data_IF_852505854303
#
_entry.id   IF_852505854303
#
_cell.length_a   1.000
_cell.length_b   1.000
_cell.length_c   1.000
_cell.angle_alpha   90.00
_cell.angle_beta   90.00
_cell.angle_gamma   90.00
#
_symmetry.space_group_name_H-M   'P 1'
#
loop_
_entity.id
_entity.type
_entity.pdbx_description
1 polymer ?
#
# COMPACT_ATOMS: atom_id res chain seq x y z
N UNK A 1 8.51 -22.34 -8.60
CA UNK A 1 8.63 -22.74 -9.96
C UNK A 1 7.64 -23.23 -10.56
N UNK A 2 7.08 -22.88 -11.91
CA UNK A 2 5.58 -23.25 -12.62
C UNK A 2 5.88 -23.96 -13.69
N UNK A 3 7.00 -24.02 -14.43
CA UNK A 3 7.39 -24.76 -15.57
C UNK A 3 8.15 -25.84 -15.93
N UNK A 4 8.24 -26.93 -16.53
CA UNK A 4 9.22 -27.93 -16.27
C UNK A 4 10.72 -27.46 -17.40
N UNK A 5 10.81 -26.33 -17.57
CA UNK A 5 11.74 -25.70 -18.25
C UNK A 5 12.80 -25.36 -16.62
N UNK A 6 12.06 -24.40 -16.21
CA UNK A 6 12.50 -23.85 -14.90
C UNK A 6 13.08 -24.98 -13.55
N UNK A 7 11.98 -25.67 -13.93
CA UNK A 7 12.08 -27.36 -12.50
C UNK A 7 13.16 -28.14 -13.42
N UNK A 8 13.85 -27.90 -14.21
CA UNK A 8 15.14 -28.61 -15.00
C UNK A 8 16.55 -28.13 -15.07
N UNK A 9 16.50 -26.98 -14.63
CA UNK A 9 17.48 -25.84 -14.58
C UNK A 9 17.99 -25.68 -13.34
N UNK A 10 16.45 -25.81 -12.31
CA UNK A 10 17.15 -26.00 -10.58
C UNK A 10 17.53 -26.97 -10.47
N UNK A 11 17.36 -28.45 -10.91
CA UNK A 11 17.84 -29.76 -10.81
C UNK A 11 19.08 -29.55 -11.23
N UNK A 12 19.21 -29.00 -12.60
CA UNK A 12 20.75 -29.33 -12.66
C UNK A 12 21.25 -28.40 -11.60
N UNK A 13 21.40 -27.73 -10.88
CA UNK A 13 22.09 -26.83 -10.34
C UNK A 13 22.04 -27.18 -8.75
N UNK A 14 21.43 -28.55 -8.54
CA UNK A 14 21.57 -29.15 -7.63
C UNK A 14 20.61 -28.59 -6.76
N UNK A 15 20.07 -27.93 -6.96
CA UNK A 15 19.02 -27.12 -6.26
C UNK A 15 17.73 -28.06 -5.50
N UNK A 16 16.94 -27.91 -4.73
CA UNK A 16 15.64 -28.37 -4.19
C UNK A 16 14.63 -27.15 -5.32
N UNK A 17 13.62 -28.05 -5.86
CA UNK A 17 12.71 -27.30 -6.73
C UNK A 17 11.18 -27.90 -6.34
N UNK A 18 10.59 -26.69 -5.80
CA UNK A 18 8.99 -26.95 -5.54
C UNK A 18 7.96 -26.13 -6.22
N UNK A 19 7.07 -26.55 -7.25
CA UNK A 19 6.86 -26.58 -8.58
C UNK A 19 5.05 -26.54 -7.76
N UNK A 20 4.83 -24.89 -8.28
CA UNK A 20 2.95 -24.60 -8.36
C UNK A 20 2.69 -24.18 -9.67
N UNK A 21 1.72 -25.69 -10.15
CA UNK A 21 1.71 -25.91 -11.30
C UNK A 21 0.25 -24.35 -12.02
N UNK A 22 0.51 -23.86 -13.18
CA UNK A 22 -0.36 -22.93 -13.94
C UNK A 22 -1.56 -23.96 -14.48
N UNK A 23 -2.33 -23.28 -15.23
CA UNK A 23 -3.09 -23.45 -16.35
C UNK A 23 -2.81 -24.41 -17.36
N UNK A 24 -1.62 -23.71 -17.79
CA UNK A 24 -0.83 -24.30 -19.11
C UNK A 24 -0.24 -25.40 -18.51
N UNK A 25 0.56 -25.73 -17.88
CA UNK A 25 1.64 -26.69 -16.85
C UNK A 25 0.66 -28.00 -16.02
N UNK A 26 -0.59 -27.68 -15.92
CA UNK A 26 -1.46 -28.71 -14.84
C UNK A 26 -1.14 -30.03 -15.63
N UNK A 27 -0.75 -30.28 -17.17
CA UNK A 27 -0.97 -31.99 -17.65
C UNK A 27 0.67 -32.06 -17.75
N UNK A 28 1.59 -31.38 -17.15
CA UNK A 28 2.55 -31.98 -16.96
C UNK A 28 3.16 -32.97 -15.93
N UNK A 29 4.04 -33.59 -16.28
CA UNK A 29 4.42 -34.84 -15.20
C UNK A 29 6.13 -33.74 -14.68
N UNK A 30 5.68 -33.36 -13.64
CA UNK A 30 6.91 -32.39 -13.02
C UNK A 30 7.57 -33.70 -11.92
N UNK A 31 7.50 -34.76 -11.39
CA UNK A 31 7.58 -35.54 -10.53
C UNK A 31 8.66 -36.74 -11.36
N UNK A 32 8.02 -36.42 -12.52
CA UNK A 32 8.78 -37.36 -13.90
C UNK A 32 10.61 -36.35 -14.08
N UNK A 33 10.28 -35.50 -13.86
CA UNK A 33 11.57 -34.11 -14.13
C UNK A 33 12.75 -34.16 -12.93
N UNK A 34 11.85 -34.83 -11.77
CA UNK A 34 12.55 -34.67 -10.11
C UNK A 34 12.10 -33.32 -9.57
N UNK A 35 11.41 -32.94 -9.80
CA UNK A 35 10.59 -31.89 -8.54
C UNK A 35 10.39 -32.26 -7.28
N UNK A 36 10.76 -31.61 -6.48
CA UNK A 36 10.96 -32.30 -4.78
C UNK A 36 9.87 -32.20 -4.38
N UNK A 37 8.47 -31.32 -4.81
CA UNK A 37 7.35 -30.92 -3.84
C UNK A 37 6.52 -30.16 -5.42
N UNK A 38 5.35 -30.62 -5.69
CA UNK A 38 3.83 -30.42 -6.50
C UNK A 38 2.71 -30.23 -5.82
N UNK A 39 2.57 -28.79 -5.55
CA UNK A 39 1.60 -28.40 -4.96
C UNK A 39 0.74 -26.91 -5.70
N UNK A 40 -0.53 -26.66 -4.97
CA UNK A 40 -1.68 -25.81 -5.77
C UNK A 40 -1.22 -24.89 -5.66
N UNK A 41 -1.24 -24.36 -4.42
CA UNK A 41 -0.53 -23.21 -3.74
C UNK A 41 0.48 -23.11 -2.82
N UNK A 42 0.87 -21.94 -2.09
CA UNK A 42 1.64 -21.91 -1.13
C UNK A 42 1.43 -21.44 -0.15
N UNK A 43 -0.02 -21.63 0.04
CA UNK A 43 -0.82 -20.18 1.58
C UNK A 43 -0.27 -21.32 2.66
N UNK A 44 0.24 -22.33 2.93
CA UNK A 44 0.21 -22.85 3.85
C UNK A 44 1.28 -23.25 4.16
N UNK A 45 2.11 -22.88 3.10
CA UNK A 45 3.84 -23.58 3.25
C UNK A 45 4.43 -22.41 4.14
N UNK A 46 5.08 -22.82 5.30
CA UNK A 46 5.87 -21.79 6.10
C UNK A 46 7.69 -21.98 5.93
N UNK A 47 8.09 -20.85 5.93
CA UNK A 47 9.70 -21.54 6.42
C UNK A 47 10.41 -22.36 6.91
N UNK A 48 9.49 -22.56 7.93
CA UNK A 48 10.17 -23.90 8.96
C UNK A 48 9.68 -25.20 8.29
N UNK A 49 8.57 -25.26 7.55
CA UNK A 49 7.84 -26.30 6.81
C UNK A 49 9.20 -26.41 5.60
N UNK A 50 9.95 -25.43 5.47
CA UNK A 50 10.40 -26.10 3.94
C UNK A 50 11.73 -26.38 4.44
N UNK A 51 12.28 -25.80 5.46
CA UNK A 51 13.79 -26.25 6.56
C UNK A 51 13.64 -27.35 6.67
N UNK A 52 12.84 -27.25 7.80
CA UNK A 52 12.93 -28.31 9.09
C UNK A 52 12.68 -29.87 8.08
N UNK A 53 11.85 -29.82 7.34
CA UNK A 53 11.01 -31.03 6.30
C UNK A 53 12.51 -31.46 5.56
N UNK A 54 13.40 -30.82 5.09
CA UNK A 54 14.59 -30.96 4.23
C UNK A 54 15.68 -31.34 5.06
N UNK A 55 16.01 -30.91 6.31
CA UNK A 55 17.20 -31.54 7.08
C UNK A 55 16.90 -32.81 8.05
N UNK A 56 16.07 -33.10 8.79
CA UNK A 56 15.75 -34.19 9.36
C UNK A 56 15.75 -35.45 8.79
N UNK A 57 14.54 -35.81 7.69
CA UNK A 57 14.33 -37.15 6.88
C UNK A 57 14.89 -37.34 5.51
N UNK A 58 15.74 -36.84 5.10
CA UNK A 58 16.49 -36.65 4.00
C UNK A 58 15.15 -37.24 2.49
N UNK A 59 14.16 -37.03 3.35
CA UNK A 59 12.89 -37.64 1.69
C UNK A 59 11.23 -36.84 1.59
N UNK A 60 10.91 -36.29 0.73
CA UNK A 60 10.25 -34.99 1.03
C UNK A 60 8.72 -35.56 0.64
N UNK A 61 8.75 -37.18 0.83
CA UNK A 61 7.83 -38.15 0.77
C UNK A 61 6.94 -38.22 1.96
N UNK A 62 7.06 -37.33 2.78
CA UNK A 62 6.07 -37.33 4.25
C UNK A 62 5.74 -35.84 5.05
N UNK A 63 5.57 -35.31 3.43
CA UNK A 63 4.75 -34.00 3.55
C UNK A 63 3.44 -34.82 3.03
N UNK A 64 2.87 -35.26 4.13
CA UNK A 64 1.26 -35.54 3.93
C UNK A 64 0.77 -34.27 4.03
N UNK A 65 0.00 -33.66 3.09
CA UNK A 65 -0.98 -33.12 3.08
C UNK A 65 -2.00 -33.39 4.19
N UNK A 66 -2.79 -33.21 5.10
CA UNK A 66 -3.77 -33.11 6.26
C UNK A 66 -4.90 -34.00 5.16
N UNK A 67 -5.80 -34.75 5.75
CA UNK A 67 -7.15 -35.07 5.39
C UNK A 67 -7.77 -34.31 4.54
N UNK A 68 -8.04 -33.48 3.65
CA UNK A 68 -9.27 -32.73 3.49
C UNK A 68 -10.42 -32.03 4.27
N UNK A 69 -9.64 -31.08 5.55
CA UNK A 69 -10.65 -30.98 6.08
C UNK A 69 -11.80 -30.37 5.50
N UNK A 70 -13.04 -31.21 5.79
CA UNK A 70 -14.20 -30.82 5.53
C UNK A 70 -14.16 -29.52 5.31
N UNK A 71 -13.66 -28.00 4.56
CA UNK A 71 -14.12 -27.23 4.07
C UNK A 71 -15.43 -27.03 3.99
N UNK A 72 -16.28 -26.53 5.49
CA UNK A 72 -17.74 -26.15 5.04
C UNK A 72 -17.92 -25.71 3.54
N UNK A 73 -18.62 -26.10 2.64
CA UNK A 73 -18.69 -25.56 1.28
C UNK A 73 -19.13 -23.90 1.67
N UNK A 74 -18.11 -23.51 1.87
CA UNK A 74 -18.75 -21.77 1.49
C UNK A 74 -19.47 -21.81 0.30
N UNK A 75 -20.53 -21.20 0.04
CA UNK A 75 -21.27 -21.31 -1.22
C UNK A 75 -20.43 -20.30 -2.18
N UNK A 76 -20.42 -21.33 -3.43
CA UNK A 76 -19.49 -20.92 -5.12
C UNK A 76 -19.66 -19.42 -4.83
N UNK A 77 -18.62 -18.75 -4.66
CA UNK A 77 -18.78 -16.96 -5.14
C UNK A 77 -17.99 -16.45 -6.41
N UNK A 78 -18.90 -15.88 -7.08
CA UNK A 78 -18.15 -15.78 -8.12
C UNK A 78 -17.15 -14.05 -8.12
N UNK A 79 -16.46 -14.24 -9.07
CA UNK A 79 -15.64 -12.90 -9.32
C UNK A 79 -16.51 -11.28 -9.18
N UNK A 80 -17.84 -11.34 -8.94
CA UNK A 80 -18.88 -10.31 -8.90
C UNK A 80 -19.29 -9.97 -7.69
N UNK A 81 -19.38 -11.60 -6.81
CA UNK A 81 -20.14 -11.26 -5.78
C UNK A 81 -19.37 -10.24 -5.14
N UNK A 82 -20.50 -9.40 -3.68
CA UNK A 82 -20.49 -8.48 -2.62
C UNK A 82 -20.26 -9.25 -1.35
N UNK A 83 -18.56 -9.02 -1.17
CA UNK A 83 -18.60 -9.65 0.66
C UNK A 83 -19.27 -9.32 1.93
N UNK A 84 -19.91 -9.84 2.47
CA UNK A 84 -20.87 -9.41 3.72
C UNK A 84 -19.55 -8.49 4.61
N UNK A 85 -19.90 -7.39 4.84
CA UNK A 85 -19.05 -6.34 6.21
C UNK A 85 -19.65 -6.18 7.17
N UNK A 86 -18.60 -6.05 7.93
CA UNK A 86 -18.84 -4.93 9.29
C UNK A 86 -18.93 -3.69 8.75
N UNK A 87 -19.95 -2.58 9.27
CA UNK A 87 -19.85 -1.42 8.80
C UNK A 87 -19.58 -0.63 10.30
N UNK A 88 -18.52 0.26 10.48
CA UNK A 88 -18.66 1.06 11.88
C UNK A 88 -18.75 2.38 11.59
N UNK A 89 -19.70 2.81 11.92
CA UNK A 89 -20.13 4.40 11.33
C UNK A 89 -21.33 4.30 10.58
N UNK A 90 -22.91 4.37 11.14
CA UNK A 90 -24.00 4.55 10.58
C UNK A 90 -24.19 6.01 9.54
N UNK A 91 -22.80 6.64 9.35
CA UNK A 91 -22.80 8.13 8.82
C UNK A 91 -23.02 8.01 7.51
N UNK A 92 -23.50 8.85 6.16
CA UNK A 92 -23.32 9.14 4.91
C UNK A 92 -22.45 8.11 4.25
N UNK A 93 -21.31 7.97 4.01
CA UNK A 93 -19.83 7.08 3.75
C UNK A 93 -20.47 5.05 4.27
N UNK A 94 -20.71 5.20 5.34
CA UNK A 94 -21.09 3.70 5.88
C UNK A 94 -22.58 3.52 5.49
N UNK A 95 -23.71 4.47 5.31
CA UNK A 95 -24.68 4.02 4.90
C UNK A 95 -24.67 4.02 3.09
N UNK A 96 -24.02 4.53 2.64
CA UNK A 96 -23.45 3.72 1.46
C UNK A 96 -23.11 3.02 1.02
N UNK A 97 -21.74 2.64 1.84
CA UNK A 97 -21.05 1.12 1.77
C UNK A 97 -22.11 0.29 1.93
N UNK A 98 -23.08 0.44 2.78
CA UNK A 98 -24.05 -0.56 2.98
C UNK A 98 -25.39 -0.72 2.17
N UNK A 99 -25.15 0.07 1.30
CA UNK A 99 -26.11 0.46 0.36
C UNK A 99 -25.78 -0.42 -1.17
N UNK A 100 -24.39 -0.53 -1.23
CA UNK A 100 -23.78 -0.88 -1.98
C UNK A 100 -23.83 -2.42 -2.38
N UNK A 101 -24.21 -3.39 -0.82
CA UNK A 101 -24.73 -4.84 -1.08
C UNK A 101 -26.08 -5.15 -1.18
N UNK A 102 -26.24 -6.03 -1.85
CA UNK A 102 -27.70 -5.88 -2.33
C UNK A 102 -28.57 -7.14 -1.83
N UNK A 103 -27.49 -8.04 -0.92
CA UNK A 103 -27.91 -9.18 -0.17
C UNK A 103 -27.83 -8.92 1.24
N UNK A 104 -27.86 -7.27 1.60
CA UNK A 104 -28.52 -6.80 2.72
C UNK A 104 -27.59 -7.38 4.00
N UNK A 105 -26.59 -8.31 4.06
CA UNK A 105 -26.14 -9.89 4.93
C UNK A 105 -25.34 -8.90 5.77
N UNK A 106 -24.82 -7.45 5.63
CA UNK A 106 -24.12 -6.52 6.16
C UNK A 106 -24.21 -5.63 7.75
N UNK A 107 -23.45 -5.94 8.57
CA UNK A 107 -23.55 -5.78 10.08
C UNK A 107 -23.15 -3.48 10.06
N UNK A 108 -24.27 -3.15 10.48
CA UNK A 108 -23.92 -1.78 10.55
C UNK A 108 -23.99 -1.57 12.27
N UNK A 109 -22.60 -0.80 12.42
CA UNK A 109 -22.44 -0.65 14.06
C UNK A 109 -22.69 1.37 14.45
N UNK A 110 -23.33 1.54 15.29
CA UNK A 110 -23.81 2.37 15.40
C UNK A 110 -23.17 3.14 16.74
N UNK A 111 -22.86 4.22 17.03
CA UNK A 111 -22.06 4.58 18.44
C UNK A 111 -22.52 3.43 19.47
N UNK A 112 -21.53 3.26 20.06
CA UNK A 112 -21.82 2.53 21.32
C UNK A 112 -21.43 0.88 21.19
N UNK A 113 -21.77 0.63 19.68
CA UNK A 113 -21.83 -1.58 19.77
C UNK A 113 -20.64 -1.17 19.08
N UNK A 114 -19.55 -2.37 19.21
CA UNK A 114 -18.11 -2.72 19.44
C UNK A 114 -18.28 -3.67 18.12
N UNK A 115 -17.12 -4.39 17.88
CA UNK A 115 -16.79 -5.49 17.05
C UNK A 115 -16.99 -6.74 17.84
N UNK A 116 -18.03 -7.79 18.28
CA UNK A 116 -18.23 -8.63 19.05
C UNK A 116 -17.11 -9.75 18.29
N UNK A 117 -17.06 -10.60 19.01
CA UNK A 117 -15.73 -11.62 18.50
C UNK A 117 -16.22 -12.51 17.80
N UNK A 118 -17.98 -12.82 17.94
CA UNK A 118 -18.74 -13.76 17.22
C UNK A 118 -19.93 -13.36 16.94
N UNK A 119 -20.66 -14.04 15.49
CA UNK A 119 -22.05 -12.90 14.93
C UNK A 119 -21.63 -11.81 13.80
N UNK A 120 -20.27 -11.69 13.71
CA UNK A 120 -20.11 -10.78 12.48
C UNK A 120 -19.51 -11.51 11.35
N UNK A 121 -20.03 -10.50 10.16
CA UNK A 121 -19.37 -11.49 9.01
C UNK A 121 -18.00 -11.66 9.23
N UNK A 122 -17.44 -12.76 8.55
CA UNK A 122 -16.17 -12.79 7.96
C UNK A 122 -15.28 -12.29 6.95
N UNK A 123 -15.72 -11.35 6.83
CA UNK A 123 -15.13 -9.97 5.66
C UNK A 123 -14.55 -9.26 6.16
N UNK A 124 -14.82 -8.13 5.28
CA UNK A 124 -13.70 -6.23 5.56
C UNK A 124 -14.87 -6.01 6.70
N UNK A 125 -14.10 -4.91 7.44
CA UNK A 125 -14.49 -4.18 8.95
C UNK A 125 -14.31 -2.49 8.04
N UNK A 126 -14.75 -2.42 7.50
CA UNK A 126 -15.28 -0.67 7.25
C UNK A 126 -15.66 0.28 8.64
N UNK A 127 -14.17 1.05 8.32
CA UNK A 127 -14.43 2.18 9.31
C UNK A 127 -14.44 3.21 8.74
N UNK A 128 -16.14 3.98 8.92
CA UNK A 128 -16.45 5.23 8.67
C UNK A 128 -16.74 6.24 9.89
N UNK A 129 -15.80 6.21 10.61
CA UNK A 129 -15.64 7.18 11.77
C UNK A 129 -14.94 8.24 11.56
N UNK A 130 -14.44 9.59 12.59
CA UNK A 130 -13.65 10.54 12.07
C UNK A 130 -12.35 10.20 12.63
N UNK A 131 -11.19 10.49 12.37
CA UNK A 131 -10.45 9.83 12.45
C UNK A 131 -9.73 9.88 14.38
N UNK A 132 -10.24 11.04 15.32
CA UNK A 132 -10.01 10.81 16.39
C UNK A 132 -10.57 9.76 17.11
N UNK A 133 -11.67 8.82 16.57
CA UNK A 133 -12.23 7.96 16.84
C UNK A 133 -11.84 6.61 16.58
N UNK A 134 -10.55 6.31 15.73
CA UNK A 134 -9.61 5.24 15.27
C UNK A 134 -9.62 4.55 16.42
N UNK A 135 -8.05 5.43 17.18
CA UNK A 135 -7.89 4.23 18.25
C UNK A 135 -8.59 3.40 19.23
N UNK A 136 -9.70 3.86 19.79
CA UNK A 136 -10.60 3.48 21.03
C UNK A 136 -11.06 2.26 19.76
N UNK A 137 -11.42 2.47 18.33
CA UNK A 137 -12.06 1.28 17.36
C UNK A 137 -11.03 0.01 17.33
N UNK A 138 -9.69 0.46 17.33
CA UNK A 138 -8.66 -0.73 17.17
C UNK A 138 -8.69 -1.24 18.50
N UNK A 139 -8.56 -0.49 19.29
CA UNK A 139 -8.19 -1.31 20.97
C UNK A 139 -9.64 -2.33 20.88
N UNK A 140 -10.68 -1.74 20.99
CA UNK A 140 -11.61 -2.30 21.46
C UNK A 140 -12.18 -3.73 20.12
N UNK A 141 -11.48 -3.57 18.72
CA UNK A 141 -11.68 -4.51 17.46
C UNK A 141 -11.26 -6.06 17.98
N UNK A 142 -11.30 -7.48 18.23
CA UNK A 142 -9.92 -8.59 18.28
C UNK A 142 -9.25 -8.57 17.63
N UNK A 143 -7.96 -9.00 18.34
CA UNK A 143 -6.36 -8.58 17.83
C UNK A 143 -6.36 -9.47 16.86
N UNK A 144 -7.05 -10.63 16.29
CA UNK A 144 -7.05 -11.68 15.22
C UNK A 144 -7.96 -10.77 14.36
N UNK A 145 -8.82 -10.23 14.59
CA UNK A 145 -9.49 -9.32 13.06
C UNK A 145 -9.54 -7.87 13.28
N UNK A 146 -7.93 -7.18 14.01
CA UNK A 146 -7.66 -6.09 13.85
C UNK A 146 -6.86 -5.86 11.87
N UNK A 147 -6.40 -6.94 11.67
CA UNK A 147 -6.03 -6.93 10.11
C UNK A 147 -7.03 -6.67 9.15
N UNK A 148 -8.36 -7.00 9.80
CA UNK A 148 -9.56 -6.90 8.52
C UNK A 148 -10.30 -5.58 8.64
N UNK A 149 -9.75 -5.05 9.54
CA UNK A 149 -10.12 -3.31 9.71
C UNK A 149 -9.52 -2.45 8.37
N UNK A 150 -10.82 -1.84 7.38
CA UNK A 150 -10.61 -0.86 6.61
C UNK A 150 -10.69 0.30 6.79
N UNK A 151 -9.68 1.37 6.21
CA UNK A 151 -9.75 2.58 6.82
C UNK A 151 -10.05 3.38 5.32
N UNK A 152 -10.94 4.44 5.66
CA UNK A 152 -10.88 5.47 4.83
C UNK A 152 -11.45 7.09 5.08
N UNK A 153 -10.39 7.12 6.03
CA UNK A 153 -10.01 8.33 7.08
C UNK A 153 -8.88 9.10 5.75
N UNK A 154 -9.14 10.19 6.23
CA UNK A 154 -8.12 11.53 5.48
C UNK A 154 -7.11 11.96 6.29
N UNK A 155 -5.95 12.41 5.67
CA UNK A 155 -5.36 12.27 5.96
C UNK A 155 -3.51 11.33 6.41
N UNK A 156 -2.83 11.27 7.16
CA UNK A 156 -1.49 10.54 7.58
C UNK A 156 -1.75 9.69 8.65
N UNK A 157 -2.19 8.28 8.12
CA UNK A 157 -2.51 7.50 9.33
C UNK A 157 -1.66 6.96 9.68
N UNK A 158 -0.32 6.78 9.03
CA UNK A 158 0.84 5.21 9.41
C UNK A 158 1.15 5.52 10.72
N UNK A 159 1.42 6.67 11.73
CA UNK A 159 1.89 6.72 13.22
C UNK A 159 0.70 5.91 13.99
N UNK A 160 -0.43 6.02 13.92
CA UNK A 160 -1.38 5.49 14.44
C UNK A 160 -1.11 4.10 14.28
N UNK A 161 -1.07 3.80 12.92
CA UNK A 161 -1.47 2.03 12.15
C UNK A 161 0.15 1.31 13.01
N UNK A 162 1.06 1.86 12.92
CA UNK A 162 2.10 1.71 13.46
C UNK A 162 2.19 1.46 14.83
N UNK A 163 1.69 2.14 15.24
CA UNK A 163 1.95 2.13 17.14
C UNK A 163 0.73 0.57 17.10
N UNK A 164 -0.23 0.36 16.78
CA UNK A 164 -0.94 -1.13 16.57
C UNK A 164 -0.19 -2.19 15.65
N UNK A 165 1.03 -2.01 14.89
CA UNK A 165 1.21 -2.86 14.22
C UNK A 165 0.35 -3.18 12.80
N UNK A 166 -0.31 -2.25 12.55
CA UNK A 166 -1.29 -2.29 11.28
C UNK A 166 -1.00 -1.54 10.15
N UNK A 167 0.50 -1.25 10.12
CA UNK A 167 1.19 -0.56 9.02
C UNK A 167 1.24 -1.25 8.21
N UNK A 168 0.89 -0.74 6.63
CA UNK A 168 1.12 -0.82 5.55
C UNK A 168 2.65 -1.78 5.02
N UNK A 169 2.81 -2.71 4.87
CA UNK A 169 3.56 -3.52 4.33
C UNK A 169 3.93 -4.90 3.78
N UNK A 170 4.36 -5.71 3.04
CA UNK A 170 4.23 -6.61 2.21
C UNK A 170 4.92 -7.48 3.52
N UNK A 171 5.43 -7.26 4.04
CA UNK A 171 6.15 -8.40 5.18
C UNK A 171 5.52 -8.07 6.63
N UNK A 172 4.62 -7.24 6.80
CA UNK A 172 3.66 -7.21 7.74
C UNK A 172 2.22 -8.46 7.51
N UNK A 173 2.25 -9.63 8.21
CA UNK A 173 0.80 -10.25 8.01
C UNK A 173 -0.16 -9.57 8.83
N UNK A 174 -0.09 -8.52 9.54
CA UNK A 174 -1.38 -7.62 10.30
C UNK A 174 -1.58 -6.58 9.36
N UNK A 175 -0.89 -6.28 8.53
CA UNK A 175 -1.57 -5.25 7.80
C UNK A 175 -2.67 -4.60 7.47
N UNK A 176 -3.41 -3.73 7.93
CA UNK A 176 -4.73 -3.31 7.79
C UNK A 176 -4.91 -2.72 6.33
N UNK A 177 -6.03 -2.77 5.75
CA UNK A 177 -5.77 -2.09 4.48
C UNK A 177 -6.47 -0.41 4.66
N UNK A 178 -6.14 0.60 3.66
CA UNK A 178 -6.40 1.36 3.44
C UNK A 178 -7.10 1.60 2.28
N UNK A 179 -7.82 2.74 2.17
CA UNK A 179 -8.59 3.44 1.02
C UNK A 179 -8.30 4.76 1.11
N UNK A 180 -7.78 5.45 0.10
CA UNK A 180 -7.53 6.60 -0.38
C UNK A 180 -8.70 7.13 -1.25
N UNK A 181 -9.83 8.08 -0.47
CA UNK A 181 -11.57 7.99 -0.75
C UNK A 181 -11.45 9.63 -1.72
N UNK A 182 -12.02 9.73 -2.88
CA UNK A 182 -12.28 10.39 -4.05
C UNK A 182 -13.81 10.26 -4.08
N UNK A 183 -14.33 9.50 -3.51
CA UNK A 183 -15.83 9.82 -4.16
C UNK A 183 -16.44 10.84 -2.92
N UNK A 184 -17.73 11.28 -3.19
CA UNK A 184 -18.13 11.93 -2.47
C UNK A 184 -19.77 11.62 -1.97
N UNK A 185 -20.50 11.45 -0.93
CA UNK A 185 -21.81 11.44 -0.34
C UNK A 185 -22.13 13.18 -0.18
N UNK A 186 -23.12 13.68 -0.74
CA UNK A 186 -23.88 14.81 -0.49
C UNK A 186 -24.24 15.35 0.84
N UNK A 187 -25.53 13.93 0.69
CA UNK A 187 -26.28 13.70 2.05
C UNK A 187 -26.73 12.61 2.31
N UNK A 188 -26.98 12.10 3.63
CA UNK A 188 -27.06 10.54 3.92
C UNK A 188 -28.50 10.25 3.03
N UNK A 189 -28.62 9.42 2.53
CA UNK A 189 -29.00 8.18 1.49
C UNK A 189 -28.85 8.99 0.04
N UNK A 190 -27.92 10.09 -0.06
CA UNK A 190 -27.37 10.19 -1.67
C UNK A 190 -26.71 8.98 -2.20
N UNK A 191 -26.54 8.75 -3.39
CA UNK A 191 -25.93 8.59 -4.38
C UNK A 191 -24.44 8.65 -4.20
N UNK A 192 -23.35 8.27 -4.16
CA UNK A 192 -22.18 8.39 -4.21
C UNK A 192 -21.52 9.47 -5.38
N UNK A 193 -20.98 10.34 -5.38
CA UNK A 193 -20.43 10.44 -6.84
C UNK A 193 -18.67 10.26 -7.03
N UNK A 194 -18.15 9.86 -8.13
CA UNK A 194 -17.24 9.34 -8.08
C UNK A 194 -16.15 11.13 -8.20
N UNK A 195 -15.21 10.71 -8.15
CA UNK A 195 -13.85 11.56 -7.73
C UNK A 195 -13.20 11.51 -9.28
N UNK A 196 -13.75 11.71 -10.36
CA UNK A 196 -12.80 11.18 -11.47
C UNK A 196 -12.86 13.32 -12.04
N UNK A 197 -11.53 13.55 -12.72
CA UNK A 197 -11.26 14.85 -13.34
C UNK A 197 -10.68 14.74 -14.79
N UNK A 198 -10.58 15.64 -15.03
CA UNK A 198 -9.90 16.27 -16.77
C UNK A 198 -9.15 15.22 -16.82
N UNK A 199 -7.86 14.81 -15.98
CA UNK A 199 -6.93 14.45 -15.89
C UNK A 199 -6.30 13.00 -15.33
N UNK A 200 -8.00 12.53 -14.63
CA UNK A 200 -8.09 11.43 -14.49
C UNK A 200 -9.24 10.62 -14.74
N UNK A 201 -9.60 10.92 -15.62
CA UNK A 201 -11.15 10.12 -16.15
C UNK A 201 -11.31 8.47 -15.57
N UNK A 202 -10.27 7.85 -15.35
CA UNK A 202 -10.20 6.23 -14.48
C UNK A 202 -10.33 6.68 -13.21
N UNK A 203 -10.41 8.05 -12.51
CA UNK A 203 -10.68 8.03 -11.18
C UNK A 203 -9.85 7.89 -9.98
N UNK A 204 -9.51 8.29 -9.39
CA UNK A 204 -8.88 8.77 -7.89
C UNK A 204 -8.66 7.87 -6.82
N UNK A 205 -10.19 7.27 -6.74
CA UNK A 205 -10.47 6.41 -5.39
C UNK A 205 -9.07 5.25 -5.51
N UNK A 206 -8.40 4.59 -4.26
CA UNK A 206 -7.50 3.87 -4.24
C UNK A 206 -7.35 2.91 -3.31
N UNK A 207 -7.41 1.80 -3.41
CA UNK A 207 -7.19 0.75 -1.89
C UNK A 207 -5.74 0.10 -2.26
N UNK A 208 -5.46 -0.16 -1.02
CA UNK A 208 -3.69 -0.87 -1.15
C UNK A 208 -4.13 -2.08 0.36
N UNK A 209 -4.26 -3.56 0.79
CA UNK A 209 -3.91 -3.93 1.33
C UNK A 209 -5.25 -5.55 1.04
N UNK A 210 -5.41 -6.47 2.11
CA UNK A 210 -6.27 -7.54 1.71
C UNK A 210 -6.76 -7.69 1.41
N UNK A 211 -7.65 -6.68 1.63
CA UNK A 211 -9.73 -6.19 1.60
C UNK A 211 -9.87 -5.28 0.43
N UNK A 212 -8.64 -4.68 -0.42
CA UNK A 212 -8.48 -4.03 -1.09
C UNK A 212 -9.54 -4.33 -2.46
N UNK A 213 -9.32 -5.50 -3.12
CA UNK A 213 -10.16 -5.88 -4.08
C UNK A 213 -11.72 -5.98 -4.15
N UNK A 214 -11.95 -6.67 -2.39
CA UNK A 214 -13.06 -6.88 -2.26
C UNK A 214 -13.75 -5.67 -1.76
N UNK A 215 -13.07 -4.19 -1.51
CA UNK A 215 -13.42 -3.11 -1.65
C UNK A 215 -14.19 -2.24 -3.24
N UNK A 216 -12.92 -2.67 -4.16
CA UNK A 216 -12.95 -2.04 -5.22
C UNK A 216 -13.77 -2.96 -5.86
N UNK A 217 -14.65 -4.04 -5.94
CA UNK A 217 -15.46 -4.43 -6.42
C UNK A 217 -17.14 -4.12 -5.86
N UNK A 218 -16.82 -3.97 -4.11
CA UNK A 218 -18.14 -3.16 -3.84
C UNK A 218 -18.71 -1.75 -4.19
N UNK A 219 -17.18 -0.91 -4.55
CA UNK A 219 -16.94 0.54 -5.41
C UNK A 219 -17.49 0.17 -6.42
N UNK A 220 -17.19 -0.53 -7.59
CA UNK A 220 -17.50 -0.58 -8.94
C UNK A 220 -18.90 -1.47 -9.51
N UNK A 221 -19.32 -1.87 -7.94
CA UNK A 221 -20.60 -2.11 -8.30
C UNK A 221 -21.85 -1.13 -8.34
N UNK A 222 -20.97 -0.08 -7.73
CA UNK A 222 -21.70 1.09 -7.58
C UNK A 222 -21.49 2.04 -8.50
N UNK A 223 -21.01 2.01 -9.09
CA UNK A 223 -20.08 2.77 -10.98
C UNK A 223 -19.66 3.51 -10.31
N UNK A 224 -18.55 3.00 -8.89
CA UNK A 224 -17.28 4.34 -8.51
C UNK A 224 -16.11 3.18 -8.87
N UNK A 225 -15.14 4.77 -9.49
CA UNK A 225 -13.49 4.04 -9.62
C UNK A 225 -12.95 3.40 -8.20
N UNK A 226 -12.44 2.20 -8.10
CA UNK A 226 -11.36 2.26 -7.40
C UNK A 226 -10.43 1.43 -8.17
N UNK A 227 -9.21 1.76 -7.88
CA UNK A 227 -7.72 1.22 -8.41
C UNK A 227 -7.11 0.37 -6.92
N UNK A 228 -6.46 -0.54 -7.52
CA UNK A 228 -5.85 -1.78 -6.68
C UNK A 228 -4.29 -1.32 -6.98
N UNK A 229 -3.40 -0.56 -6.59
CA UNK A 229 -1.83 -0.71 -6.89
C UNK A 229 -0.97 -1.61 -5.82
N UNK A 230 0.11 -1.51 -6.29
CA UNK A 230 1.17 -2.08 -6.19
C UNK A 230 1.45 -1.06 -4.77
N UNK A 231 2.64 -1.24 -3.68
CA UNK A 231 2.71 -0.67 -2.74
C UNK A 231 2.95 0.75 -2.79
N UNK A 232 4.48 0.88 -3.57
CA UNK A 232 5.30 2.10 -3.93
C UNK A 232 4.19 3.15 -4.67
N UNK A 233 3.67 2.35 -5.81
CA UNK A 233 2.39 3.42 -6.27
C UNK A 233 1.39 3.77 -5.43
N UNK A 234 0.82 3.12 -3.87
CA UNK A 234 -0.03 3.19 -2.97
C UNK A 234 0.26 4.90 -2.48
N UNK A 235 1.52 4.51 -2.30
CA UNK A 235 2.39 5.37 -1.44
C UNK A 235 2.36 6.68 -1.42
N UNK A 236 2.75 6.77 -3.14
CA UNK A 236 2.90 8.28 -3.65
C UNK A 236 1.94 9.07 -4.11
N UNK A 237 0.23 7.80 -3.97
CA UNK A 237 -0.78 8.36 -4.35
C UNK A 237 -1.60 9.22 -2.83
N UNK A 238 -1.32 8.47 -1.20
CA UNK A 238 -1.83 8.69 -0.51
C UNK A 238 -0.80 9.84 -0.66
N UNK A 239 0.32 10.48 -0.05
CA UNK A 239 0.99 11.73 -0.22
C UNK A 239 0.69 12.42 -1.28
N UNK A 240 0.26 12.21 -2.05
CA UNK A 240 -0.29 13.59 -3.42
C UNK A 240 -1.77 13.73 -2.69
N UNK A 241 -2.95 12.99 -2.09
CA UNK A 241 -3.69 13.27 -1.11
C UNK A 241 -3.66 13.73 0.10
N UNK A 242 -2.42 14.00 0.26
CA UNK A 242 -2.23 14.60 1.73
C UNK A 242 -1.41 15.87 1.35
N UNK A 243 -0.61 15.95 0.03
CA UNK A 243 -0.13 17.18 0.14
C UNK A 243 -1.37 18.08 -0.54
N UNK A 244 -2.47 17.55 -1.50
CA UNK A 244 -3.44 18.67 -2.11
C UNK A 244 -4.36 19.44 -1.08
N UNK A 245 -4.81 17.94 0.05
CA UNK A 245 -5.18 18.52 1.64
C UNK A 245 -4.73 20.14 2.81
N UNK A 246 -3.15 19.38 2.54
CA UNK A 246 -2.97 20.90 3.52
C UNK A 246 -2.35 21.59 2.73
N UNK A 247 -2.29 21.99 1.06
CA UNK A 247 -1.65 22.85 0.16
C UNK A 247 -2.93 23.69 -0.08
N UNK A 248 -3.85 23.10 -0.63
CA UNK A 248 -5.39 24.06 -0.46
C UNK A 248 -5.90 24.77 0.58
N UNK A 249 -6.16 23.99 1.84
CA UNK A 249 -6.39 24.59 2.68
C UNK A 249 -5.60 25.60 3.65
N UNK A 250 -4.69 25.63 3.68
CA UNK A 250 -3.89 26.44 4.09
C UNK A 250 -4.12 27.77 2.96
N UNK A 251 -3.58 27.92 1.60
CA UNK A 251 -3.87 28.70 0.54
C UNK A 251 -4.93 29.45 0.74
N UNK A 252 -5.88 28.80 0.73
CA UNK A 252 -7.11 29.27 1.31
C UNK A 252 -7.47 29.86 2.37
N UNK A 253 -6.93 29.39 3.21
CA UNK A 253 -7.13 30.14 4.40
C UNK A 253 -6.15 31.30 4.84
N UNK A 254 -5.02 31.43 4.30
CA UNK A 254 -4.14 32.50 3.65
C UNK A 254 -4.71 33.63 3.06
N UNK A 255 -5.73 33.26 2.30
CA UNK A 255 -6.39 34.29 1.00
C UNK A 255 -7.80 34.79 1.79
N UNK A 256 -7.94 34.76 3.08
CA UNK A 256 -9.44 34.55 3.68
C UNK A 256 -10.71 33.76 3.49
N UNK A 257 -9.98 32.79 3.55
CA UNK A 257 -10.95 31.77 3.88
C UNK A 257 -12.15 31.26 2.30
N UNK A 258 -11.17 31.78 1.41
CA UNK A 258 -11.84 31.33 0.43
C UNK A 258 -12.05 29.69 -0.13
N UNK A 259 -12.92 29.22 -1.13
CA UNK A 259 -13.56 28.14 -1.60
C UNK A 259 -12.33 27.53 -2.22
N UNK A 260 -12.32 26.07 -2.11
CA UNK A 260 -11.50 25.26 -2.97
C UNK A 260 -11.33 26.38 -4.64
N UNK A 261 -12.19 26.41 -5.36
CA UNK A 261 -11.92 27.01 -6.69
C UNK A 261 -11.90 28.31 -6.48
N UNK A 262 -11.72 29.21 -5.83
CA UNK A 262 -11.13 30.09 -5.84
C UNK A 262 -9.58 30.02 -5.46
N UNK A 263 -9.36 28.70 -5.26
CA UNK A 263 -7.58 29.35 -4.63
C UNK A 263 -6.97 28.27 -5.75
N UNK A 264 -7.75 27.81 -6.60
CA UNK A 264 -7.06 27.23 -7.28
C UNK A 264 -7.37 28.17 -9.11
N UNK A 265 -8.22 29.26 -8.73
CA UNK A 265 -8.44 30.13 -9.77
C UNK A 265 -7.20 31.64 -9.80
N UNK A 266 -7.37 32.06 -8.36
CA UNK A 266 -7.09 33.24 -8.14
C UNK A 266 -5.78 33.38 -6.89
N UNK A 267 -5.76 32.22 -6.57
CA UNK A 267 -4.56 31.94 -5.75
C UNK A 267 -3.53 30.73 -6.09
N UNK A 268 -3.56 30.91 -7.21
CA UNK A 268 -3.07 29.98 -8.06
C UNK A 268 -1.35 29.73 -7.85
N UNK A 269 -1.03 30.53 -7.41
CA UNK A 269 1.23 30.91 -7.26
C UNK A 269 1.19 30.25 -5.93
N UNK A 270 0.17 30.89 -5.03
CA UNK A 270 0.06 30.12 -3.53
C UNK A 270 0.30 28.81 -3.46
N UNK A 271 -0.73 28.58 -3.51
CA UNK A 271 -0.56 26.47 -3.97
C UNK A 271 0.03 26.29 -4.43
N UNK A 272 0.45 26.58 -5.80
CA UNK A 272 1.41 26.23 -6.32
C UNK A 272 2.92 26.05 -5.52
N UNK A 273 3.35 27.01 -4.41
CA UNK A 273 4.34 26.90 -3.92
C UNK A 273 4.49 26.69 -2.96
N UNK A 274 3.51 25.68 -2.27
CA UNK A 274 2.85 24.79 -1.09
C UNK A 274 3.41 23.29 -1.48
N UNK A 275 2.25 23.06 -2.85
CA UNK A 275 2.86 21.76 -3.49
C UNK A 275 3.93 21.29 -3.58
N UNK A 276 4.69 22.26 -4.09
CA UNK A 276 6.65 22.00 -5.12
C UNK A 276 7.73 21.76 -2.76
N UNK A 277 7.06 22.58 -2.70
CA UNK A 277 7.66 22.58 -1.29
C UNK A 277 7.14 21.13 -0.70
N UNK A 278 6.08 21.19 -0.26
CA UNK A 278 5.13 19.92 0.12
C UNK A 278 6.04 18.47 -0.55
N UNK A 279 5.86 18.48 -1.89
CA UNK A 279 6.32 17.37 -2.45
C UNK A 279 7.51 17.37 -2.89
N UNK A 280 8.57 18.06 -2.78
CA UNK A 280 10.21 17.91 -2.47
C UNK A 280 10.40 17.36 -0.87
N UNK A 281 9.83 17.72 0.31
CA UNK A 281 9.55 17.30 1.58
C UNK A 281 9.19 15.70 1.22
N UNK A 282 8.17 15.28 1.12
CA UNK A 282 7.43 13.86 0.96
C UNK A 282 8.89 13.28 0.32
N UNK A 283 9.61 13.66 -1.32
CA UNK A 283 10.42 12.84 -2.28
C UNK A 283 11.23 12.27 -1.33
N UNK A 284 12.02 13.39 -0.32
CA UNK A 284 13.28 13.32 0.74
C UNK A 284 12.84 12.06 1.90
N UNK A 285 12.01 12.75 2.52
CA UNK A 285 11.35 11.51 3.60
C UNK A 285 10.79 10.43 3.26
N UNK A 286 10.46 9.84 2.14
CA UNK A 286 9.83 8.96 1.08
C UNK A 286 10.73 7.89 0.14
N UNK A 287 12.01 7.67 0.32
CA UNK A 287 12.97 7.45 -1.11
C UNK A 287 12.31 6.22 -1.68
N UNK A 288 11.28 5.44 -1.44
CA UNK A 288 10.55 4.51 -1.97
C UNK A 288 9.15 4.70 -2.92
N UNK A 289 8.67 5.91 -2.47
CA UNK A 289 7.44 6.44 -2.89
C UNK A 289 7.46 6.38 -4.28
N UNK A 290 7.39 6.21 -5.40
CA UNK A 290 7.02 6.88 -6.89
C UNK A 290 5.79 7.59 -6.99
N UNK A 291 6.31 8.86 -7.56
CA UNK A 291 5.71 10.28 -7.91
C UNK A 291 6.12 10.35 -8.88
N UNK A 292 5.04 10.97 -9.91
CA UNK A 292 4.93 11.14 -10.94
C UNK A 292 6.32 12.73 -11.54
N UNK A 293 6.72 13.37 -12.46
CA UNK A 293 7.05 15.28 -12.62
C UNK A 293 6.31 16.03 -11.78
N UNK A 294 6.79 16.90 -10.82
CA UNK A 294 6.41 17.98 -9.93
C UNK A 294 5.26 18.67 -11.04
N UNK A 295 5.53 18.76 -12.37
CA UNK A 295 4.52 19.24 -13.21
C UNK A 295 3.56 18.58 -12.98
N UNK A 296 3.45 17.12 -13.24
CA UNK A 296 2.10 16.41 -13.95
C UNK A 296 1.31 16.28 -12.33
N UNK A 297 2.24 15.85 -11.27
CA UNK A 297 1.62 16.47 -10.18
C UNK A 297 0.57 17.55 -9.37
N UNK A 298 1.92 18.35 -9.43
CA UNK A 298 0.76 19.54 -9.56
C UNK A 298 -0.57 19.85 -10.34
N UNK A 299 -0.75 19.60 -11.79
CA UNK A 299 -1.56 19.78 -12.65
C UNK A 299 -2.85 18.68 -12.34
N UNK A 300 -2.71 17.78 -11.92
CA UNK A 300 -3.32 16.50 -11.26
C UNK A 300 -3.98 17.41 -9.85
N UNK A 301 -3.26 18.13 -9.31
CA UNK A 301 -3.60 18.39 -7.59
C UNK A 301 -4.84 19.75 -8.00
N UNK A 302 -4.29 20.66 -8.83
CA UNK A 302 -5.08 21.64 -9.31
C UNK A 302 -6.16 20.74 -10.16
N UNK A 303 -6.34 20.06 -11.14
CA UNK A 303 -7.33 19.49 -11.50
C UNK A 303 -8.78 19.08 -10.85
N UNK A 304 -7.64 18.41 -9.51
CA UNK A 304 -8.50 17.99 -8.51
C UNK A 304 -9.66 19.03 -7.69
N UNK A 305 -8.55 20.27 -7.44
CA UNK A 305 -9.32 21.44 -7.17
C UNK A 305 -10.49 21.66 -7.67
N UNK A 306 -10.41 21.91 -9.29
CA UNK A 306 -11.78 22.47 -9.70
C UNK A 306 -13.35 21.39 -9.90
N UNK A 307 -12.77 20.00 -9.40
CA UNK A 307 -13.67 19.00 -9.43
C UNK A 307 -14.79 18.95 -8.15
N UNK A 308 -13.88 19.93 -6.73
CA UNK A 308 -14.64 19.87 -5.61
C UNK A 308 -14.45 21.83 -5.64
N UNK A 309 -14.64 22.20 -6.80
CA UNK A 309 -14.15 23.86 -6.10
C UNK A 309 -14.81 24.51 -5.50
N UNK A 310 -16.42 24.00 -4.93
CA UNK A 310 -17.77 25.04 -4.44
C UNK A 310 -17.05 24.56 -2.36
N UNK A 311 -16.28 23.35 -2.32
CA UNK A 311 -15.89 23.11 -0.70
C UNK A 311 -15.16 24.24 -0.67
N UNK A 312 -15.62 25.18 0.96
CA UNK A 312 -14.78 25.70 1.53
C UNK A 312 -13.43 25.31 2.27
N UNK A 313 -12.39 26.55 2.21
CA UNK A 313 -11.09 26.08 3.01
C UNK A 313 -11.39 25.88 4.34
N UNK A 314 -10.59 24.95 4.77
CA UNK A 314 -10.31 25.42 6.33
C UNK A 314 -8.96 24.58 6.96
N UNK A 315 -8.82 24.94 8.17
CA UNK A 315 -7.56 24.43 9.00
C UNK A 315 -8.44 23.17 9.97
N UNK A 316 -8.75 22.20 9.43
CA UNK A 316 -8.95 20.71 10.10
C UNK A 316 -8.28 19.83 10.34
N UNK A 317 -8.17 19.10 11.33
CA UNK A 317 -7.59 17.62 11.53
C UNK A 317 -5.65 17.47 11.76
N UNK A 318 -5.44 19.12 12.04
CA UNK A 318 -3.79 19.24 11.73
C UNK A 318 -3.22 17.76 11.98
N UNK A 319 -3.52 17.04 13.00
CA UNK A 319 -2.33 16.38 13.69
C UNK A 319 -2.13 15.27 12.55
N UNK A 320 -2.85 14.96 11.44
CA UNK A 320 -3.78 13.86 10.73
C UNK A 320 -3.08 14.50 9.05
N UNK A 321 -2.99 16.06 8.74
CA UNK A 321 -3.32 16.52 7.39
C UNK A 321 -1.94 17.71 7.55
N UNK A 322 -2.01 18.51 8.11
CA UNK A 322 -0.75 19.40 8.13
C UNK A 322 0.84 19.21 9.19
N UNK A 323 0.16 18.29 10.39
CA UNK A 323 0.90 18.03 11.65
C UNK A 323 2.10 17.12 10.49
N UNK A 324 2.12 16.18 9.67
CA UNK A 324 3.00 15.13 9.23
C UNK A 324 3.92 15.98 8.60
N UNK A 325 3.72 17.50 8.01
CA UNK A 325 5.04 18.48 7.27
C UNK A 325 5.37 19.00 8.08
N UNK A 326 4.54 19.37 9.32
CA UNK A 326 5.05 20.26 10.39
C UNK A 326 6.28 19.48 10.97
N UNK A 327 5.58 18.03 11.75
CA UNK A 327 6.84 17.58 12.13
C UNK A 327 8.12 16.95 11.34
N UNK A 328 8.26 16.41 9.78
CA UNK A 328 9.55 16.88 9.28
C UNK A 328 9.89 17.79 9.20
N UNK A 329 9.35 18.92 9.25
CA UNK A 329 10.09 20.44 9.21
C UNK A 329 10.80 20.84 10.96
N UNK A 330 9.95 20.83 11.29
CA UNK A 330 10.53 20.55 12.91
C UNK A 330 11.34 19.67 13.14
N UNK A 331 11.57 18.50 12.42
CA UNK A 331 12.63 17.78 13.03
C UNK A 331 13.91 18.06 12.27
N UNK A 332 13.80 18.81 11.24
CA UNK A 332 14.88 18.87 10.15
C UNK A 332 15.28 20.01 10.86
N UNK A 333 14.29 21.37 11.46
CA UNK A 333 15.32 22.27 12.05
C UNK A 333 16.05 21.87 13.66
N UNK A 334 15.49 21.04 14.08
CA UNK A 334 15.87 20.62 15.43
C UNK A 334 17.41 19.80 15.20
N UNK A 335 17.62 19.34 14.00
CA UNK A 335 18.69 18.85 13.60
C UNK A 335 20.07 19.56 12.74
N UNK A 336 19.42 21.38 13.31
CA UNK A 336 20.53 22.46 12.60
C UNK A 336 20.17 22.54 10.94
N UNK A 337 19.41 21.75 10.33
CA UNK A 337 19.10 21.78 9.08
C UNK A 337 18.33 22.73 8.45
N UNK A 338 18.08 23.28 7.08
CA UNK A 338 17.34 24.32 6.64
C UNK A 338 15.72 23.43 6.81
N UNK A 339 15.08 24.16 7.10
CA UNK A 339 13.69 23.58 6.78
C UNK A 339 12.83 23.29 5.10
N UNK A 340 12.42 21.88 5.13
CA UNK A 340 12.15 21.64 3.64
C UNK A 340 11.09 22.28 3.15
N UNK A 341 10.28 22.62 4.12
CA UNK A 341 9.17 23.07 3.70
C UNK A 341 8.84 25.05 4.40
N UNK A 342 9.78 25.95 3.86
CA UNK A 342 9.45 26.70 5.02
C UNK A 342 8.44 27.88 4.68
N UNK A 343 7.87 27.88 3.36
CA UNK A 343 6.79 28.68 3.21
C UNK A 343 5.26 28.46 3.72
N UNK A 344 5.36 26.74 3.94
CA UNK A 344 4.18 26.08 4.71
C UNK A 344 4.33 26.53 6.34
N UNK A 345 5.79 26.23 6.82
CA UNK A 345 5.67 26.47 8.18
C UNK A 345 5.72 27.67 8.25
N UNK A 346 5.84 28.63 7.65
CA UNK A 346 5.62 29.87 7.96
C UNK A 346 4.14 30.73 7.74
N UNK A 347 3.41 29.98 6.79
CA UNK A 347 2.02 30.60 6.63
C UNK A 347 0.85 29.58 7.80
N UNK A 348 1.65 28.50 8.18
CA UNK A 348 1.26 27.73 9.04
C UNK A 348 0.83 29.12 10.68
N UNK A 349 2.23 29.23 10.86
CA UNK A 349 2.22 30.13 12.27
C UNK A 349 1.62 31.29 12.34
N UNK A 350 1.71 31.72 10.90
CA UNK A 350 0.79 33.28 10.55
C UNK A 350 -0.48 33.06 10.70
N UNK A 351 -1.30 32.15 9.76
CA UNK A 351 -2.50 32.10 9.42
C UNK A 351 -3.17 31.16 9.99
N UNK A 352 -2.70 30.65 11.08
CA UNK A 352 -3.54 29.16 11.82
C UNK A 352 -2.81 29.22 12.86
N UNK A 353 -2.37 30.15 13.64
CA UNK A 353 -1.61 29.73 15.01
C UNK A 353 -2.58 28.88 16.08
N UNK A 354 -3.72 29.02 15.69
CA UNK A 354 -4.71 28.25 16.96
C UNK A 354 -4.68 26.64 16.71
N UNK A 355 -4.35 26.40 15.45
CA UNK A 355 -4.08 24.55 15.37
C UNK A 355 -2.77 24.25 15.06
N UNK A 356 -1.66 24.77 15.49
CA UNK A 356 -0.36 24.64 15.36
C UNK A 356 0.03 24.38 17.27
N UNK A 357 0.99 23.42 17.70
CA UNK A 357 0.62 23.17 18.95
C UNK A 357 2.05 24.26 19.12
N UNK A 358 1.42 24.87 20.56
CA UNK A 358 2.69 25.84 21.05
C UNK A 358 3.67 25.50 21.25
N UNK A 359 5.15 25.85 20.65
CA UNK A 359 6.75 25.32 20.72
C UNK A 359 7.05 25.04 22.21
N UNK A 360 6.07 24.12 23.08
CA UNK A 360 7.38 23.85 24.09
C UNK A 360 6.10 22.66 25.30
N UNK A 361 5.66 21.88 24.14
CA UNK A 361 5.14 20.84 24.71
C UNK A 361 4.38 19.83 23.36
N UNK A 362 4.42 18.28 22.81
CA UNK A 362 3.87 17.44 22.17
C UNK A 362 4.88 17.61 20.74
N UNK A 363 5.69 16.96 21.03
CA UNK A 363 5.90 15.70 19.87
C UNK A 363 4.96 14.48 19.87
N UNK A 364 4.16 15.08 18.95
CA UNK A 364 2.97 13.63 19.41
C UNK A 364 3.26 12.66 18.39
N UNK A 365 4.58 13.03 17.54
CA UNK A 365 5.13 12.54 16.20
C UNK A 365 6.16 12.51 16.39
N UNK A 366 7.20 12.66 17.45
CA UNK A 366 8.68 12.93 16.48
C UNK A 366 8.94 11.06 16.08
N UNK A 367 8.97 11.42 14.67
CA UNK A 367 9.86 10.38 14.47
C UNK A 367 10.61 9.48 15.21
N UNK A 368 10.83 8.69 15.69
CA UNK A 368 11.39 8.15 16.38
C UNK A 368 12.57 8.17 15.20
N UNK A 369 13.77 9.17 15.43
CA UNK A 369 14.84 9.49 14.77
C UNK A 369 15.73 8.51 14.59
N UNK A 370 15.53 7.06 14.97
CA UNK A 370 16.15 6.16 14.49
C UNK A 370 15.17 5.40 13.17
N UNK A 371 15.12 5.68 12.24
CA UNK A 371 15.62 5.43 10.59
C UNK A 371 15.74 4.07 11.57
N UNK A 372 15.03 3.26 11.86
CA UNK A 372 15.83 1.75 11.98
C UNK A 372 16.62 1.58 10.72
N UNK A 373 18.19 1.64 11.16
CA UNK A 373 19.02 1.81 10.28
C UNK A 373 19.03 0.05 10.46
N UNK A 374 18.72 -0.73 9.10
CA UNK A 374 17.95 -2.02 9.09
C UNK A 374 19.12 -3.08 10.19
N UNK A 375 18.48 -3.24 11.26
CA UNK A 375 19.83 -3.72 12.76
C UNK A 375 20.42 -4.74 11.85
N UNK A 376 21.61 -3.92 11.36
CA UNK A 376 22.60 -4.69 11.18
C UNK A 376 22.33 -6.14 11.53
N UNK A 377 22.33 -6.67 9.87
CA UNK A 377 21.65 -8.56 10.57
C UNK A 377 22.77 -9.35 10.51
N UNK A 378 23.76 -9.12 11.60
CA UNK A 378 24.65 -9.68 12.17
C UNK A 378 24.31 -10.84 11.89
N UNK A 379 23.85 -11.99 11.17
CA UNK A 379 24.09 -13.04 10.68
C UNK A 379 24.34 -12.88 9.38
N UNK A 380 25.35 -12.93 8.74
CA UNK A 380 25.97 -13.25 7.49
C UNK A 380 24.61 -14.82 7.10
N UNK A 381 23.49 -14.71 6.66
CA UNK A 381 22.36 -15.61 6.38
C UNK A 381 23.31 -16.54 5.55
N UNK A 382 23.11 -17.98 6.11
CA UNK A 382 23.07 -19.02 5.15
C UNK A 382 22.55 -19.15 3.93
N UNK A 383 21.52 -18.82 4.15
CA UNK A 383 20.99 -19.07 2.54
C UNK A 383 20.04 -17.79 2.10
N UNK A 384 19.65 -17.80 0.76
CA UNK A 384 18.55 -16.79 0.30
C UNK A 384 17.66 -17.12 -0.30
N UNK A 385 16.23 -16.83 -0.58
CA UNK A 385 14.98 -16.95 -1.21
C UNK A 385 15.16 -15.92 -2.29
N UNK A 386 15.35 -16.37 -3.91
CA UNK A 386 15.10 -15.28 -4.87
C UNK A 386 13.38 -15.70 -5.52
N UNK A 387 12.86 -14.54 -5.73
CA UNK A 387 11.68 -15.11 -6.65
C UNK A 387 11.84 -14.40 -7.75
N UNK A 388 11.89 -15.12 -8.93
CA UNK A 388 11.62 -14.38 -10.27
C UNK A 388 10.38 -13.33 -10.31
N UNK A 389 10.27 -12.30 -11.01
CA UNK A 389 9.04 -11.74 -10.98
C UNK A 389 9.37 -10.97 -12.48
N UNK A 390 9.83 -11.05 -13.75
CA UNK A 390 9.51 -10.55 -15.06
C UNK A 390 8.63 -10.74 -15.58
N UNK A 391 8.04 -10.31 -16.90
CA UNK A 391 7.44 -10.19 -17.98
C UNK A 391 6.06 -9.79 -18.17
N UNK A 392 5.23 -8.69 -18.00
CA UNK A 392 4.60 -8.09 -18.42
C UNK A 392 4.21 -6.82 -19.44
N UNK A 393 5.38 -5.47 -18.95
CA UNK A 393 4.57 -4.68 -19.37
C UNK A 393 5.78 -3.64 -20.09
N UNK A 394 7.04 -3.15 -19.50
CA UNK A 394 8.14 -2.03 -19.86
C UNK A 394 9.21 -2.64 -19.76
N UNK A 395 9.91 -1.96 -20.87
CA UNK A 395 11.58 -2.17 -21.15
C UNK A 395 12.17 -1.91 -19.52
N UNK A 396 12.53 -2.57 -18.87
CA UNK A 396 12.55 -2.23 -17.52
C UNK A 396 14.47 -2.42 -16.96
N UNK A 397 15.17 -2.65 -18.38
CA UNK A 397 16.86 -2.45 -18.21
C UNK A 397 17.70 -1.26 -16.82
N UNK A 398 17.22 -0.53 -17.50
CA UNK A 398 17.96 1.09 -16.19
C UNK A 398 17.45 0.40 -14.59
N UNK A 399 15.87 -0.11 -14.74
CA UNK A 399 15.36 -0.06 -13.70
C UNK A 399 15.95 -1.33 -12.80
N UNK A 400 15.93 -2.13 -13.74
CA UNK A 400 16.47 -3.57 -12.32
C UNK A 400 17.85 -3.04 -12.43
N UNK A 401 18.86 -2.72 -13.22
CA UNK A 401 20.25 -2.28 -13.08
C UNK A 401 20.10 -1.50 -11.73
N UNK A 402 19.32 -0.72 -11.72
CA UNK A 402 19.05 0.56 -10.30
C UNK A 402 18.71 -0.46 -8.78
N UNK A 403 17.79 -1.04 -9.05
CA UNK A 403 16.81 -2.30 -8.13
C UNK A 403 17.99 -3.11 -7.60
N UNK A 404 18.82 -3.74 -8.81
CA UNK A 404 19.80 -4.76 -8.20
C UNK A 404 21.30 -4.15 -7.53
N UNK A 405 21.37 -2.82 -7.91
CA UNK A 405 22.41 -2.04 -7.50
C UNK A 405 22.14 -1.42 -5.98
N UNK A 406 20.61 -1.19 -5.65
CA UNK A 406 20.34 -0.92 -4.44
C UNK A 406 20.32 -2.12 -3.09
N UNK A 407 19.75 -3.07 -4.23
CA UNK A 407 19.45 -3.70 -3.07
C UNK A 407 20.98 -4.84 -2.30
N UNK A 408 22.16 -4.57 -3.25
CA UNK A 408 23.52 -5.19 -3.35
C UNK A 408 24.20 -3.72 -2.35
N UNK A 409 23.95 -2.70 -2.68
CA UNK A 409 24.29 -1.52 -1.13
C UNK A 409 24.42 -2.16 0.27
N UNK A 410 22.85 -3.33 0.35
CA UNK A 410 22.31 -3.46 1.12
C UNK A 410 22.37 -4.68 2.12
N UNK A 411 22.48 -5.59 1.23
CA UNK A 411 22.48 -7.19 1.31
C UNK A 411 23.50 -7.90 1.34
N UNK A 412 24.05 -8.26 -0.05
CA UNK A 412 25.37 -8.79 -0.02
C UNK A 412 26.30 -8.20 -1.57
N UNK A 413 27.43 -8.22 -1.75
CA UNK A 413 28.53 -8.22 -2.46
C UNK A 413 28.09 -9.25 -3.81
N UNK A 414 28.26 -8.35 -4.95
CA UNK A 414 28.08 -9.09 -6.20
C UNK A 414 28.89 -10.46 -6.60
N UNK A 415 29.82 -10.72 -5.82
CA UNK A 415 31.16 -12.05 -6.52
C UNK A 415 30.07 -12.83 -5.37
N UNK A 416 29.40 -12.94 -4.85
CA UNK A 416 28.63 -14.39 -4.15
C UNK A 416 27.29 -14.26 -4.80
N UNK A 417 26.57 -13.73 -5.67
CA UNK A 417 25.58 -13.81 -6.40
C UNK A 417 25.61 -14.35 -7.79
N UNK A 418 24.29 -15.23 -7.90
CA UNK A 418 24.70 -15.64 -9.26
C UNK A 418 23.05 -15.36 -9.54
N UNK A 419 23.28 -14.74 -10.92
CA UNK A 419 21.54 -14.50 -11.54
C UNK A 419 21.29 -15.85 -12.58
N UNK A 420 19.39 -15.87 -12.63
CA UNK A 420 19.51 -17.01 -13.54
C UNK A 420 18.49 -15.86 -14.47
N UNK A 421 18.55 -15.93 -15.97
CA UNK A 421 17.82 -15.22 -16.71
C UNK A 421 17.55 -15.97 -18.35
N UNK A 422 16.42 -15.21 -18.93
CA UNK A 422 15.99 -16.09 -20.00
C UNK A 422 16.49 -14.81 -21.27
N UNK A 423 16.77 -13.68 -21.04
CA UNK A 423 17.19 -12.92 -22.02
C UNK A 423 18.64 -12.06 -21.96
N UNK A 424 18.85 -11.39 -23.46
CA UNK A 424 20.20 -11.08 -23.53
C UNK A 424 20.64 -9.74 -22.28
N UNK A 425 19.10 -9.37 -22.34
CA UNK A 425 19.11 -7.58 -21.53
C UNK A 425 19.38 -8.05 -20.38
N UNK A 426 18.93 -8.98 -19.46
CA UNK A 426 19.36 -9.45 -18.31
C UNK A 426 20.59 -9.83 -17.94
N UNK A 427 20.85 -10.63 -18.96
CA UNK A 427 22.64 -11.31 -19.33
C UNK A 427 23.66 -9.85 -19.09
N UNK A 428 23.19 -9.17 -19.97
CA UNK A 428 23.82 -7.86 -20.30
C UNK A 428 23.60 -6.94 -18.53
N UNK A 429 22.74 -6.90 -18.17
CA UNK A 429 23.01 -6.11 -16.61
C UNK A 429 23.67 -7.03 -15.24
N UNK A 430 23.30 -8.12 -15.46
CA UNK A 430 23.77 -9.12 -14.63
C UNK A 430 25.63 -9.32 -14.72
N UNK A 431 25.98 -9.45 -16.02
CA UNK A 431 27.64 -8.92 -16.35
C UNK A 431 27.96 -7.76 -16.14
N UNK A 432 27.50 -6.61 -15.84
CA UNK A 432 28.07 -5.36 -16.09
C UNK A 432 28.02 -5.12 -14.64
N UNK A 433 26.94 -5.07 -14.20
CA UNK A 433 27.12 -5.55 -12.36
C UNK A 433 27.70 -6.34 -11.68
N UNK A 434 28.37 -7.32 -12.41
CA UNK A 434 30.26 -7.75 -11.84
C UNK A 434 29.04 -9.82 -11.43
N UNK A 435 27.97 -9.97 -11.68
CA UNK A 435 27.77 -10.88 -11.05
C UNK A 435 28.36 -12.25 -12.26
N UNK A 436 27.98 -13.45 -11.49
CA UNK A 436 27.86 -14.67 -11.91
C UNK A 436 26.52 -15.11 -13.03
N UNK A 437 26.40 -15.19 -14.15
CA UNK A 437 25.13 -15.43 -14.94
C UNK A 437 24.89 -16.66 -15.20
N UNK A 438 23.37 -17.36 -15.04
CA UNK A 438 23.26 -18.58 -15.85
C UNK A 438 21.84 -18.04 -16.97
N UNK A 439 21.86 -18.36 -18.00
CA UNK A 439 21.28 -18.61 -18.99
C UNK A 439 20.34 -19.37 -19.42
N UNK A 440 18.55 -19.28 -19.45
CA UNK A 440 17.75 -19.94 -19.93
C UNK A 440 17.06 -19.61 -21.14
N UNK A 441 17.96 -20.45 -22.29
CA UNK A 441 17.23 -20.16 -23.65
C UNK A 441 16.36 -20.33 -24.55
N UNK A 442 15.67 -18.80 -24.48
CA UNK A 442 13.91 -19.09 -25.39
C UNK A 442 14.38 -18.95 -26.97
N UNK A 443 13.17 -19.26 -27.84
CA UNK A 443 13.49 -19.14 -29.24
C UNK A 443 14.16 -17.46 -29.82
N UNK A 444 13.54 -16.74 -28.75
CA UNK A 444 14.09 -15.52 -28.88
C UNK A 444 16.39 -15.38 -28.47
N UNK A 445 16.25 -16.13 -27.54
CA UNK A 445 17.70 -16.25 -27.11
C UNK A 445 18.49 -17.35 -27.90
N UNK A 446 18.16 -17.99 -28.83
CA UNK A 446 18.73 -19.31 -29.63
C UNK A 446 19.96 -18.86 -30.05
#
# INVERSE_FOLDING_TARGET
EDSLVGLRAAKAAGMKCIITPTASTANADFYAEGADAVVEDLVDVTIDSLFNAIYETGKVEDIKAPPPMAVPQLPMMTATDIFPATIIGAGRVGQALAAMNPAGNDVVLKRGQTVASHGLPLGPIYVCTRNDDLGPIIESTPADRRKDLVFFQNGMLDPLLEKYGLQLSPSNPNASTQCLVYFAVAKLGDKPMDGVTDLNPEGLTAAFGRHAESLARRLRSAGLSCKVPVEVIFQGMMLEKLIWISSFMLAGVKNGEVTVGEVEKDCTADVTVLIQELLASCRDANPFALFASDAAVTARLLAYGRSVAHFPTAMKEFPWRNGYFWDISQAAVSEGKADPAPTHSAWLKEYAPSVVPSDSSVAMFAATGESAKPKSVTKDPAYALLFDCDGVIVLTEELHRKAYNGAFEHFMPPEKCVVIEDSLVGLRAAKAAGMKCIITPTASTA
#
